data_IF_834649934534
#
_entry.id   IF_834649934534
#
_cell.length_a   1.000
_cell.length_b   1.000
_cell.length_c   1.000
_cell.angle_alpha   90.00
_cell.angle_beta   90.00
_cell.angle_gamma   90.00
#
_symmetry.space_group_name_H-M   'P 1'
#
loop_
_entity.id
_entity.type
_entity.pdbx_description
1 polymer ?
#
# COMPACT_ATOMS: atom_id res chain seq x y z
N UNK A 1 23.27 -7.60 -17.42
CA UNK A 1 22.91 -7.34 -16.17
C UNK A 1 21.50 -8.00 -15.88
N UNK A 2 20.27 -8.02 -16.50
CA UNK A 2 19.13 -8.57 -16.62
C UNK A 2 19.41 -9.99 -16.18
N UNK A 3 20.28 -10.96 -17.12
CA UNK A 3 20.20 -12.49 -16.91
C UNK A 3 20.62 -12.68 -15.94
N UNK A 4 21.32 -12.03 -15.13
CA UNK A 4 21.83 -12.37 -13.43
C UNK A 4 21.55 -11.84 -12.70
N UNK A 5 20.37 -11.25 -12.66
CA UNK A 5 19.28 -11.06 -11.27
C UNK A 5 17.81 -11.64 -11.61
N UNK A 6 17.81 -12.35 -12.59
CA UNK A 6 16.90 -13.48 -13.19
C UNK A 6 17.61 -15.25 -12.38
N UNK A 7 18.85 -15.44 -12.48
CA UNK A 7 19.67 -16.35 -12.01
C UNK A 7 19.26 -16.15 -10.67
N UNK A 8 20.20 -15.35 -10.35
CA UNK A 8 19.85 -14.94 -8.64
C UNK A 8 18.24 -15.19 -8.16
N UNK A 9 17.32 -14.59 -8.40
CA UNK A 9 16.28 -15.27 -8.48
C UNK A 9 15.22 -16.47 -8.20
N UNK A 10 15.95 -17.12 -9.36
CA UNK A 10 15.45 -18.54 -9.84
C UNK A 10 16.26 -19.36 -7.80
N UNK A 11 17.75 -19.22 -7.84
CA UNK A 11 18.50 -19.58 -6.96
C UNK A 11 17.99 -19.64 -5.35
N UNK A 12 17.38 -18.57 -5.26
CA UNK A 12 16.54 -18.11 -3.51
C UNK A 12 15.54 -18.56 -3.54
N UNK A 13 14.61 -18.75 -4.52
CA UNK A 13 13.02 -19.24 -5.26
C UNK A 13 13.53 -21.05 -4.64
N UNK A 14 14.82 -21.54 -5.40
CA UNK A 14 14.70 -23.29 -4.48
C UNK A 14 14.57 -23.33 -2.91
N UNK A 15 15.61 -22.09 -1.98
CA UNK A 15 15.84 -21.80 -0.84
C UNK A 15 14.61 -22.41 -0.20
N UNK A 16 13.56 -21.24 -0.56
CA UNK A 16 12.70 -20.84 -0.18
C UNK A 16 11.24 -22.03 -0.25
N UNK A 17 11.31 -22.69 -1.37
CA UNK A 17 10.15 -23.76 -1.54
C UNK A 17 10.49 -24.92 -0.59
N UNK A 18 11.66 -24.86 -0.20
CA UNK A 18 12.36 -26.06 1.18
C UNK A 18 12.17 -25.46 2.01
N UNK A 19 11.76 -24.44 2.63
CA UNK A 19 11.99 -23.64 3.99
C UNK A 19 10.18 -23.55 4.75
N UNK A 20 9.61 -23.45 3.15
CA UNK A 20 7.72 -23.01 3.17
C UNK A 20 7.24 -24.67 3.33
N UNK A 21 7.54 -25.53 4.08
CA UNK A 21 7.03 -27.21 4.16
C UNK A 21 6.10 -27.37 5.71
N UNK A 22 6.58 -25.98 6.15
CA UNK A 22 5.71 -26.13 7.92
C UNK A 22 5.08 -24.78 8.43
N UNK A 23 4.32 -24.39 7.62
CA UNK A 23 3.69 -23.40 9.00
C UNK A 23 1.56 -23.81 8.52
N UNK A 24 1.11 -24.20 9.53
CA UNK A 24 -0.43 -24.20 8.97
C UNK A 24 -0.78 -23.03 8.52
N UNK A 25 -1.47 -23.28 7.56
CA UNK A 25 -2.20 -22.50 6.68
C UNK A 25 -3.37 -22.03 7.50
N UNK A 26 -3.64 -21.17 7.58
CA UNK A 26 -4.70 -19.87 7.43
C UNK A 26 -4.57 -19.47 6.26
N UNK A 27 -5.81 -19.36 5.63
CA UNK A 27 -6.27 -19.38 4.08
C UNK A 27 -5.48 -17.60 4.04
N UNK A 28 -3.99 -17.41 3.41
CA UNK A 28 -3.08 -16.45 2.88
C UNK A 28 -4.21 -15.52 1.74
N UNK A 29 -4.46 -14.45 2.15
CA UNK A 29 -5.03 -13.58 1.41
C UNK A 29 -4.63 -13.11 0.70
N UNK A 30 -4.83 -13.45 -0.56
CA UNK A 30 -3.84 -12.89 -1.56
C UNK A 30 -4.50 -11.76 -3.22
N UNK A 31 -3.49 -10.73 -2.77
CA UNK A 31 -4.08 -9.41 -3.46
C UNK A 31 -4.71 -10.03 -5.00
N UNK A 32 -6.26 -9.25 -5.58
CA UNK A 32 -6.31 -9.04 -6.62
C UNK A 32 -7.17 -8.03 -7.11
N UNK A 33 -7.13 -8.30 -8.74
CA UNK A 33 -7.15 -6.58 -9.16
C UNK A 33 -8.63 -6.39 -8.92
N UNK A 34 -8.83 -4.79 -9.35
CA UNK A 34 -10.39 -4.61 -9.69
C UNK A 34 -11.27 -5.18 -10.41
N UNK A 35 -12.77 -5.46 -10.11
CA UNK A 35 -13.27 -5.70 -11.36
C UNK A 35 -13.46 -4.15 -12.29
N UNK A 36 -13.51 -4.13 -13.36
CA UNK A 36 -14.30 -3.21 -13.99
C UNK A 36 -13.38 -2.09 -14.30
N UNK A 37 -13.93 -0.43 -14.09
CA UNK A 37 -12.89 0.31 -14.94
C UNK A 37 -11.63 1.03 -13.29
N UNK A 38 -12.50 0.82 -12.35
CA UNK A 38 -11.88 1.15 -10.96
C UNK A 38 -10.56 1.15 -11.56
N UNK A 39 -9.37 1.40 -10.23
CA UNK A 39 -8.27 1.41 -9.64
C UNK A 39 -8.12 1.16 -8.48
N UNK A 40 -7.62 0.19 -7.87
CA UNK A 40 -7.18 -0.28 -6.59
C UNK A 40 -6.19 0.79 -6.17
N UNK A 41 -6.06 1.07 -5.21
CA UNK A 41 -4.96 1.92 -4.32
C UNK A 41 -4.63 0.99 -2.81
N UNK A 42 -3.57 0.80 -2.71
CA UNK A 42 -2.94 -0.23 -1.41
C UNK A 42 -1.99 0.99 -0.84
N UNK A 43 -2.27 1.29 0.15
CA UNK A 43 -1.26 1.97 1.01
C UNK A 43 -1.05 1.35 2.47
N UNK A 44 0.22 1.30 2.75
CA UNK A 44 0.82 1.37 4.44
C UNK A 44 1.82 2.49 4.65
N UNK A 45 1.89 2.24 6.04
CA UNK A 45 2.77 3.01 6.97
C UNK A 45 3.91 2.10 7.48
N UNK A 46 5.03 2.93 7.87
CA UNK A 46 6.23 2.30 8.72
C UNK A 46 6.90 3.21 9.49
N UNK A 47 7.25 2.54 11.09
CA UNK A 47 7.42 3.61 11.80
C UNK A 47 8.69 3.40 11.97
N UNK A 48 9.74 4.71 12.18
CA UNK A 48 11.30 4.60 12.23
C UNK A 48 11.62 5.07 13.45
N UNK A 49 11.57 4.28 14.58
CA UNK A 49 11.65 4.87 15.91
C UNK A 49 12.84 5.94 16.28
N UNK A 50 14.03 4.40 15.77
CA UNK A 50 15.46 4.86 15.96
C UNK A 50 15.97 6.42 15.33
N UNK A 51 15.21 6.77 14.24
CA UNK A 51 15.19 7.99 13.50
C UNK A 51 13.97 8.84 14.20
N UNK A 52 12.88 8.39 14.16
CA UNK A 52 12.02 9.54 14.78
C UNK A 52 11.21 9.86 13.54
N UNK A 53 10.59 9.29 12.68
CA UNK A 53 9.99 9.31 11.68
C UNK A 53 9.10 8.33 11.03
N UNK A 54 8.15 8.29 10.31
CA UNK A 54 7.82 7.37 9.17
C UNK A 54 7.97 7.13 8.07
N UNK A 55 7.02 5.90 7.11
CA UNK A 55 7.21 6.11 5.94
C UNK A 55 5.72 5.77 5.36
N UNK A 56 5.51 6.07 4.52
CA UNK A 56 4.02 5.94 3.35
C UNK A 56 4.89 5.49 2.29
N UNK A 57 3.99 4.07 1.77
CA UNK A 57 4.10 3.27 0.77
C UNK A 57 2.46 3.61 0.15
N UNK A 58 2.64 3.37 -1.15
CA UNK A 58 1.09 3.92 -2.16
C UNK A 58 1.61 2.98 -3.43
N UNK A 59 0.42 1.84 -3.78
CA UNK A 59 0.66 1.97 -5.38
C UNK A 59 -0.68 1.16 -5.40
N UNK A 60 -0.97 2.10 -7.14
CA UNK A 60 -2.36 1.92 -7.25
C UNK A 60 -1.93 1.34 -8.90
N UNK A 61 -2.99 0.02 -8.95
CA UNK A 61 -2.58 -0.75 -10.07
C UNK A 61 -4.33 -0.61 -10.80
N UNK A 62 -4.55 -1.00 -12.24
CA UNK A 62 -5.97 -1.33 -12.75
C UNK A 62 -6.21 -2.87 -12.57
N UNK A 63 -7.14 -3.08 -13.63
CA UNK A 63 -8.08 -4.67 -13.63
C UNK A 63 -7.02 -5.92 -14.17
N UNK A 64 -5.61 -5.39 -14.25
CA UNK A 64 -4.63 -6.44 -15.27
C UNK A 64 -3.08 -6.35 -13.96
N UNK A 65 -3.95 -5.68 -12.84
CA UNK A 65 -2.39 -5.74 -11.98
C UNK A 65 -1.25 -5.23 -12.18
N UNK A 66 -1.37 -4.12 -12.91
CA UNK A 66 -0.23 -3.13 -13.60
C UNK A 66 0.03 -2.51 -12.88
N UNK A 67 0.95 -1.52 -12.31
CA UNK A 67 1.26 -0.60 -11.62
C UNK A 67 0.86 0.64 -12.41
N UNK A 68 0.19 1.56 -12.13
CA UNK A 68 -0.60 2.93 -13.00
C UNK A 68 -0.08 4.09 -12.43
N UNK A 69 0.26 3.85 -11.12
CA UNK A 69 0.99 4.76 -10.22
C UNK A 69 1.43 4.54 -8.81
N UNK A 70 2.58 4.59 -8.30
CA UNK A 70 3.31 4.46 -6.91
C UNK A 70 3.74 5.76 -6.73
N UNK A 71 4.33 5.84 -5.16
CA UNK A 71 4.50 6.61 -4.42
C UNK A 71 5.17 5.85 -3.16
N UNK A 72 6.60 6.67 -2.85
CA UNK A 72 6.99 6.39 -1.69
C UNK A 72 7.71 7.44 -0.93
N UNK A 73 7.36 7.77 0.39
CA UNK A 73 7.38 8.98 0.82
C UNK A 73 8.11 9.05 2.37
N UNK A 74 8.81 9.59 2.26
CA UNK A 74 8.87 10.07 3.99
C UNK A 74 8.25 10.43 4.85
N UNK A 75 7.74 10.53 5.78
CA UNK A 75 6.89 11.13 6.61
C UNK A 75 6.95 11.57 8.16
N UNK A 76 6.64 12.28 8.74
CA UNK A 76 6.66 13.05 10.12
C UNK A 76 6.73 12.07 11.54
N UNK A 77 7.54 12.16 12.54
CA UNK A 77 7.22 11.95 13.90
C UNK A 77 5.81 11.62 13.97
N UNK A 78 5.61 10.29 14.13
CA UNK A 78 4.28 9.55 14.70
C UNK A 78 4.39 9.50 16.11
N UNK A 79 3.37 9.34 16.93
CA UNK A 79 3.35 8.85 18.61
C UNK A 79 2.84 7.70 18.27
N UNK A 80 2.10 6.27 17.31
CA UNK A 80 1.93 5.76 17.12
C UNK A 80 1.79 4.99 16.12
N UNK A 81 1.60 3.68 15.71
CA UNK A 81 1.32 2.96 14.81
C UNK A 81 -0.28 3.66 13.90
N UNK A 82 -1.23 3.84 14.22
CA UNK A 82 -2.63 3.74 13.96
C UNK A 82 -2.26 5.53 13.36
N UNK A 83 -1.80 6.55 14.10
CA UNK A 83 -1.21 7.61 13.35
C UNK A 83 -0.48 8.10 12.00
N UNK A 84 0.35 6.65 12.16
CA UNK A 84 0.99 6.52 10.78
C UNK A 84 -0.17 6.30 9.69
N UNK A 85 -0.72 5.02 10.07
CA UNK A 85 -1.60 4.95 9.12
C UNK A 85 -2.51 5.91 8.45
N UNK A 86 -3.19 6.66 9.41
CA UNK A 86 -4.48 7.71 9.26
C UNK A 86 -3.40 8.50 8.13
N UNK A 87 -2.14 8.97 8.45
CA UNK A 87 -1.38 9.74 7.67
C UNK A 87 -1.24 9.36 6.11
N UNK A 88 -0.47 8.20 6.08
CA UNK A 88 -0.74 7.37 5.14
C UNK A 88 -1.70 7.09 4.25
N UNK A 89 -2.68 6.82 4.86
CA UNK A 89 -4.14 7.13 4.16
C UNK A 89 -4.85 8.31 3.19
N UNK A 90 -3.99 9.24 4.14
CA UNK A 90 -4.57 10.84 3.86
C UNK A 90 -3.65 10.76 2.53
N UNK A 91 -2.54 10.47 2.96
CA UNK A 91 -1.28 10.35 1.45
C UNK A 91 -1.76 10.11 0.18
N UNK A 92 -2.15 8.34 0.39
CA UNK A 92 -2.96 7.77 -0.41
C UNK A 92 -3.79 8.78 -1.57
N UNK A 93 -5.24 9.37 -0.51
CA UNK A 93 -6.24 9.67 -1.11
C UNK A 93 -5.79 11.29 -1.95
N UNK A 94 -4.79 12.01 -1.18
CA UNK A 94 -4.27 12.74 -1.62
C UNK A 94 -3.41 12.55 -3.64
N UNK A 95 -2.74 12.10 -3.02
CA UNK A 95 -2.13 11.53 -4.72
C UNK A 95 -2.88 10.80 -5.37
N UNK A 96 -3.67 9.97 -5.50
CA UNK A 96 -5.16 9.47 -5.80
C UNK A 96 -5.10 10.74 -6.86
N UNK A 97 -6.14 11.59 -6.12
CA UNK A 97 -6.44 12.97 -6.89
C UNK A 97 -5.46 13.96 -7.53
N UNK A 98 -4.21 14.45 -7.35
CA UNK A 98 -2.80 14.50 -7.86
C UNK A 98 -2.78 13.81 -9.03
N UNK A 99 -2.83 12.62 -9.30
CA UNK A 99 -2.33 12.23 -10.39
C UNK A 99 -3.62 11.38 -11.13
N UNK A 100 -4.96 12.21 -10.90
CA UNK A 100 -5.95 12.00 -11.74
C UNK A 100 -6.78 10.63 -11.83
N UNK A 101 -6.96 9.62 -10.77
CA UNK A 101 -7.41 9.00 -10.34
C UNK A 101 -8.88 9.23 -9.75
N UNK A 102 -10.06 8.91 -10.51
CA UNK A 102 -11.19 10.06 -9.60
C UNK A 102 -12.14 8.85 -9.51
N UNK A 103 -12.16 7.20 -9.86
CA UNK A 103 -13.11 5.73 -9.41
C UNK A 103 -11.78 4.78 -8.99
N UNK A 104 -11.95 4.34 -7.31
CA UNK A 104 -11.21 3.91 -6.24
C UNK A 104 -11.71 2.77 -5.55
N UNK A 105 -10.49 2.01 -5.22
CA UNK A 105 -11.13 1.13 -4.13
C UNK A 105 -9.91 1.25 -3.40
N UNK A 106 -10.24 1.48 -2.55
CA UNK A 106 -9.01 2.34 -1.60
C UNK A 106 -8.84 0.62 -0.38
N UNK A 107 -7.64 0.29 -0.24
CA UNK A 107 -7.43 -1.00 0.23
C UNK A 107 -6.20 -0.64 1.58
N UNK A 108 -6.23 -0.91 2.67
CA UNK A 108 -4.86 -0.75 4.25
C UNK A 108 -5.48 -1.99 4.82
N UNK A 109 -4.42 -2.14 5.61
CA UNK A 109 -4.24 -3.57 6.62
C UNK A 109 -4.44 -3.29 7.93
N UNK A 110 -5.13 -1.83 8.23
CA UNK A 110 -5.70 -1.56 9.63
C UNK A 110 -6.65 -1.16 9.25
N UNK A 111 -7.61 -2.56 10.64
CA UNK A 111 -8.89 -2.26 10.48
C UNK A 111 -9.69 -1.39 11.09
N UNK A 112 -8.60 -0.82 12.08
CA UNK A 112 -9.22 0.41 12.91
C UNK A 112 -9.31 2.23 11.70
N UNK A 113 -8.37 1.97 11.20
CA UNK A 113 -8.25 3.17 10.40
C UNK A 113 -9.83 3.08 9.34
N UNK A 114 -9.43 1.60 8.60
CA UNK A 114 -10.54 1.61 7.60
C UNK A 114 -11.98 1.92 7.93
N UNK A 115 -12.18 1.36 9.15
CA UNK A 115 -13.59 1.33 9.71
C UNK A 115 -13.93 2.54 10.07
N UNK A 116 -12.87 3.37 10.85
CA UNK A 116 -12.67 5.15 10.73
C UNK A 116 -13.58 5.62 9.44
N UNK A 117 -12.88 5.19 8.43
CA UNK A 117 -13.00 6.51 7.40
C UNK A 117 -14.46 5.75 6.69
N UNK A 118 -15.13 4.71 6.91
CA UNK A 118 -16.21 4.80 6.33
C UNK A 118 -17.37 4.57 7.46
N UNK A 119 -17.02 5.24 8.90
CA UNK A 119 -18.27 5.67 9.59
C UNK A 119 -18.80 6.94 9.34
N UNK A 120 -19.74 7.00 10.01
CA UNK A 120 -21.34 8.04 9.60
C UNK A 120 -20.55 8.94 10.77
N UNK A 121 -20.54 8.78 12.30
CA UNK A 121 -20.16 9.24 12.93
C UNK A 121 -18.38 9.51 12.96
N UNK A 122 -18.60 11.43 13.97
CA UNK A 122 -17.12 11.89 13.77
C UNK A 122 -16.61 10.93 14.77
N UNK A 123 -14.93 10.61 14.38
CA UNK A 123 -14.11 10.31 14.82
C UNK A 123 -13.53 10.73 16.11
N UNK A 124 -13.87 10.94 17.36
CA UNK A 124 -13.39 11.97 18.86
C UNK A 124 -12.16 11.77 19.08
N UNK A 125 -11.50 11.20 18.60
CA UNK A 125 -9.97 10.91 18.51
C UNK A 125 -9.10 12.14 18.61
N UNK A 126 -7.94 12.45 19.38
CA UNK A 126 -6.90 13.19 18.38
C UNK A 126 -6.29 13.12 16.80
N UNK A 127 -6.79 11.75 16.01
CA UNK A 127 -7.02 11.84 15.08
C UNK A 127 -8.28 12.36 14.03
N UNK A 128 -9.15 12.23 14.64
CA UNK A 128 -10.50 13.07 14.06
C UNK A 128 -10.55 14.10 13.29
N UNK A 129 -9.38 14.92 13.01
CA UNK A 129 -9.69 16.18 11.63
C UNK A 129 -8.55 15.36 10.43
N UNK A 130 -7.94 14.20 11.20
CA UNK A 130 -7.20 13.90 9.97
C UNK A 130 -8.29 12.75 9.09
N UNK A 131 -9.13 11.94 9.97
CA UNK A 131 -10.22 11.18 9.26
C UNK A 131 -10.81 12.45 8.17
N UNK A 132 -11.32 13.67 9.14
CA UNK A 132 -12.57 14.39 8.20
C UNK A 132 -11.68 14.72 6.93
N UNK A 133 -10.14 15.27 6.70
CA UNK A 133 -9.72 15.59 6.08
C UNK A 133 -9.71 14.38 4.99
N UNK A 134 -9.44 13.33 5.47
CA UNK A 134 -9.42 12.25 4.45
C UNK A 134 -10.86 11.89 3.60
N UNK A 135 -12.08 12.08 4.39
CA UNK A 135 -13.31 12.05 3.74
C UNK A 135 -13.68 13.67 3.13
N UNK A 136 -12.82 15.13 3.13
CA UNK A 136 -13.10 16.03 2.57
C UNK A 136 -12.75 15.83 0.84
N UNK A 137 -11.40 15.18 0.73
CA UNK A 137 -10.36 14.91 -0.42
C UNK A 137 -11.41 13.84 -1.02
N UNK A 138 -11.34 12.57 -0.63
CA UNK A 138 -12.21 11.62 -0.97
C UNK A 138 -13.73 12.22 -1.17
N UNK A 139 -14.25 13.17 -1.30
CA UNK A 139 -15.60 13.77 -1.52
C UNK A 139 -15.30 14.22 -3.43
N UNK A 140 -13.84 14.41 -3.31
CA UNK A 140 -13.76 14.95 -4.73
C UNK A 140 -13.73 13.64 -5.77
N UNK A 141 -13.56 12.58 -5.53
CA UNK A 141 -13.61 11.25 -6.22
C UNK A 141 -14.75 11.27 -6.99
N UNK A 142 -15.02 10.47 -7.82
CA UNK A 142 -16.39 9.99 -8.44
C UNK A 142 -16.91 9.01 -7.62
N UNK A 143 -15.66 8.08 -7.41
CA UNK A 143 -16.34 6.89 -7.02
C UNK A 143 -15.45 6.79 -6.17
N UNK A 144 -15.46 6.62 -4.40
CA UNK A 144 -14.53 5.47 -3.47
C UNK A 144 -15.19 4.41 -3.00
N UNK A 145 -14.45 3.49 -3.22
CA UNK A 145 -14.81 1.72 -2.21
C UNK A 145 -13.94 1.75 -1.12
N UNK A 146 -14.21 1.61 0.23
CA UNK A 146 -13.51 1.33 0.88
C UNK A 146 -13.05 -0.51 1.41
N UNK A 147 -11.60 -1.05 1.45
CA UNK A 147 -12.08 -2.35 2.01
C UNK A 147 -10.98 -2.97 2.58
N UNK A 148 -10.95 -3.12 3.59
CA UNK A 148 -9.99 -4.22 4.79
C UNK A 148 -9.17 -4.94 3.78
N UNK A 149 -7.99 -5.17 4.02
CA UNK A 149 -7.12 -6.38 3.20
C UNK A 149 -6.32 -6.83 4.42
N UNK A 150 -5.86 -8.13 4.45
CA UNK A 150 -4.48 -8.48 5.22
C UNK A 150 -3.60 -8.18 4.58
N UNK A 151 -2.42 -8.44 5.58
CA UNK A 151 -0.87 -7.66 5.48
C UNK A 151 -0.52 -8.44 4.19
N UNK A 152 -0.72 -9.60 3.92
CA UNK A 152 -0.42 -10.51 2.63
C UNK A 152 -0.75 -9.76 0.75
N UNK A 153 -2.17 -9.35 1.24
CA UNK A 153 -2.79 -8.71 0.40
C UNK A 153 -2.33 -7.18 -0.04
N UNK A 154 -1.48 -6.85 0.66
CA UNK A 154 -0.81 -4.85 1.01
C UNK A 154 0.29 -5.37 1.00
N UNK A 155 1.28 -6.26 0.53
CA UNK A 155 2.80 -6.51 0.88
C UNK A 155 3.14 -5.66 -0.16
N UNK A 156 2.95 -4.71 -1.32
CA UNK A 156 3.73 -3.87 -2.09
C UNK A 156 3.96 -2.54 -1.76
N UNK A 157 2.60 -2.27 -1.01
CA UNK A 157 2.28 -1.00 0.11
C UNK A 157 3.80 -1.04 0.66
N UNK A 158 3.49 -1.99 1.68
CA UNK A 158 4.39 -2.34 2.78
C UNK A 158 5.94 -2.53 2.64
N UNK A 159 6.32 -2.81 1.37
CA UNK A 159 7.30 -2.76 1.36
C UNK A 159 8.29 -1.54 0.35
N UNK A 160 7.24 -1.02 0.04
CA UNK A 160 7.46 0.93 -0.39
C UNK A 160 7.37 1.28 1.14
N UNK A 161 6.68 1.43 1.84
CA UNK A 161 6.55 2.21 3.51
C UNK A 161 7.54 1.82 4.20
N UNK A 162 7.87 0.26 4.11
CA UNK A 162 9.24 0.49 5.14
C UNK A 162 10.65 0.60 4.42
N UNK A 163 11.17 0.94 2.86
CA UNK A 163 12.19 1.41 2.02
C UNK A 163 11.81 3.19 1.96
N UNK A 164 10.95 3.45 2.46
CA UNK A 164 10.99 5.22 3.03
C UNK A 164 12.47 5.60 3.99
N UNK A 165 12.78 4.57 4.78
CA UNK A 165 13.94 5.48 6.04
C UNK A 165 14.95 5.22 4.69
N UNK A 166 15.30 5.04 3.67
CA UNK A 166 16.59 4.90 2.57
C UNK A 166 16.62 6.33 1.86
N UNK A 167 15.80 7.23 1.41
CA UNK A 167 15.18 7.95 0.67
C UNK A 167 15.59 9.50 1.14
N UNK A 168 15.54 10.44 0.37
CA UNK A 168 15.69 12.05 1.19
C UNK A 168 14.67 12.65 0.95
N UNK A 169 14.11 12.11 -0.59
CA UNK A 169 12.91 13.01 -1.28
C UNK A 169 11.98 12.08 -1.98
N UNK A 170 10.33 12.32 -1.57
CA UNK A 170 9.65 11.66 -2.13
C UNK A 170 9.96 10.80 -3.34
N UNK A 171 9.56 9.48 -3.61
CA UNK A 171 9.52 8.86 -5.29
C UNK A 171 8.45 8.59 -5.91
N UNK A 172 8.34 9.23 -6.59
CA UNK A 172 7.05 8.77 -7.53
C UNK A 172 7.33 8.13 -9.02
N UNK A 173 6.08 6.59 -8.80
CA UNK A 173 6.80 6.60 -10.54
C UNK A 173 4.98 6.28 -11.33
N UNK A 174 5.14 6.29 -12.49
CA UNK A 174 4.06 6.92 -13.19
C UNK A 174 3.71 5.78 -14.33
N UNK A 175 3.02 4.74 -14.54
CA UNK A 175 3.36 3.62 -15.20
C UNK A 175 4.56 2.85 -15.57
N UNK A 176 5.03 2.31 -14.32
CA UNK A 176 6.66 1.38 -13.89
C UNK A 176 6.51 1.50 -12.73
N UNK A 177 6.89 -0.16 -12.59
CA UNK A 177 6.83 -1.06 -11.57
C UNK A 177 7.96 -0.36 -10.44
N UNK A 178 7.70 0.02 -8.95
CA UNK A 178 8.27 0.36 -8.25
C UNK A 178 9.60 -0.32 -7.88
N UNK A 179 10.59 -0.37 -8.25
CA UNK A 179 11.83 -1.27 -7.69
C UNK A 179 11.67 -1.35 -6.29
N UNK A 180 12.09 -0.86 -5.50
CA UNK A 180 11.89 -1.30 -3.89
C UNK A 180 10.67 -2.22 -3.97
N UNK A 181 9.63 -2.41 -3.88
CA UNK A 181 8.80 -3.64 -4.56
C UNK A 181 8.62 -4.52 -5.23
N UNK A 182 9.66 -4.30 -6.76
CA UNK A 182 9.21 -5.50 -7.52
C UNK A 182 9.11 -6.84 -7.07
N UNK A 183 9.69 -7.55 -5.56
CA UNK A 183 10.06 -8.22 -5.34
C UNK A 183 8.31 -8.46 -4.48
N UNK A 184 7.40 -7.90 -4.60
CA UNK A 184 6.24 -8.03 -3.94
C UNK A 184 5.04 -8.33 -5.21
N UNK A 185 5.34 -7.36 -6.04
CA UNK A 185 4.91 -6.84 -7.20
C UNK A 185 5.00 -8.06 -7.69
N UNK A 186 6.35 -8.89 -8.58
CA UNK A 186 6.15 -10.42 -8.77
C UNK A 186 5.20 -11.36 -8.18
N UNK A 187 5.29 -11.56 -6.99
CA UNK A 187 4.26 -12.60 -6.33
C UNK A 187 3.05 -12.44 -6.46
N UNK A 188 2.31 -11.08 -6.12
CA UNK A 188 1.23 -10.90 -6.40
C UNK A 188 1.00 -10.71 -8.36
N UNK A 189 1.45 -11.37 -9.15
CA UNK A 189 1.72 -11.40 -10.50
C UNK A 189 1.64 -12.61 -10.63
N UNK A 190 2.06 -13.65 -10.01
CA UNK A 190 1.76 -15.32 -9.86
C UNK A 190 0.55 -15.81 -9.66
N UNK A 191 -0.71 -14.55 -9.15
CA UNK A 191 -1.43 -14.93 -8.77
C UNK A 191 -2.79 -14.71 -9.73
N UNK A 192 -2.59 -13.80 -10.51
CA UNK A 192 -3.13 -13.48 -11.75
C UNK A 192 -3.31 -14.48 -12.50
N UNK A 193 -3.08 -15.37 -12.56
CA UNK A 193 -3.33 -16.47 -13.78
C UNK A 193 -4.44 -17.57 -13.24
#
# INVERSE_FOLDING_TARGET
MVKRAIDVLQEYRGTMELLAIHSSAGLVQKWEPSIGSSYKINFDAAVFVEINASGVGVIMRNDKGEAMAALLAYGPPVQDSEEAEVLACRRAVEFAVEAGFMELVLEGDNSTVMKSITSPQPNMSHLGHVYEDIKCIAASLRRLEVSFVKRSANAVAHALAKHARQIVEDMVWLEEDPLPAIEAMYYDSLNLN
#
